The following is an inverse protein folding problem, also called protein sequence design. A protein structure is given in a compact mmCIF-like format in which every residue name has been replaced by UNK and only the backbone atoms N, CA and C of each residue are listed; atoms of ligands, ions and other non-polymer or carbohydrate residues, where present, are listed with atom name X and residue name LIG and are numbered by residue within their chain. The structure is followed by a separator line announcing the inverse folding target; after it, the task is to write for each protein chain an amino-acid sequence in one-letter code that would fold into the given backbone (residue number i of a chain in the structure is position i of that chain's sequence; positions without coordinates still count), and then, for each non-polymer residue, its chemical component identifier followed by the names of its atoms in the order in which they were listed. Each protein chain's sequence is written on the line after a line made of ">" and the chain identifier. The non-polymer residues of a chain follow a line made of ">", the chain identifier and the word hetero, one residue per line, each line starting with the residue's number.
data_IF_654726578558
#
_entry.id   IF_654726578558
#
_cell.length_a   1.000
_cell.length_b   1.000
_cell.length_c   1.000
_cell.angle_alpha   90.00
_cell.angle_beta   90.00
_cell.angle_gamma   90.00
#
_symmetry.space_group_name_H-M   'P 1'
#
loop_
_entity.id
_entity.type
_entity.pdbx_description
1 polymer ?
#
# COMPACT_ATOMS: atom_id res chain seq x y z
N UNK A 1 18.88 29.15 -5.25
CA UNK A 1 18.96 28.20 -5.73
C UNK A 1 18.57 26.83 -4.66
N UNK A 2 17.83 26.87 -4.29
CA UNK A 2 17.32 25.29 -3.52
C UNK A 2 17.13 24.16 -4.52
N UNK A 3 18.38 23.51 -5.08
CA UNK A 3 17.88 21.73 -5.52
C UNK A 3 16.66 20.79 -5.26
N UNK A 4 15.42 21.12 -5.27
CA UNK A 4 14.10 20.33 -5.43
C UNK A 4 14.49 19.05 -5.57
N UNK A 5 15.11 18.17 -5.00
CA UNK A 5 15.28 17.38 -5.56
C UNK A 5 14.24 16.15 -5.12
N UNK A 6 13.85 16.06 -6.19
CA UNK A 6 12.50 15.39 -6.54
C UNK A 6 12.55 14.04 -6.20
N UNK A 7 12.37 13.44 -5.33
CA UNK A 7 11.99 12.05 -3.87
C UNK A 7 10.95 11.60 -6.13
N UNK A 8 11.49 10.41 -5.94
CA UNK A 8 11.52 9.23 -7.07
C UNK A 8 10.06 9.04 -7.34
N UNK A 9 9.61 9.40 -8.91
CA UNK A 9 8.04 9.09 -9.17
C UNK A 9 7.52 8.09 -8.60
N UNK A 10 8.48 7.10 -8.84
CA UNK A 10 8.09 5.38 -8.61
C UNK A 10 7.77 5.34 -6.87
N UNK A 11 8.29 6.44 -6.50
CA UNK A 11 8.00 5.43 -4.86
C UNK A 11 6.88 6.50 -4.51
N UNK A 12 6.29 7.82 -4.88
CA UNK A 12 4.89 8.31 -4.77
C UNK A 12 3.64 7.28 -5.44
N UNK A 13 4.15 6.64 -6.88
CA UNK A 13 2.78 5.57 -6.93
C UNK A 13 2.82 5.12 -6.03
N UNK A 14 3.99 3.74 -5.81
CA UNK A 14 3.96 2.47 -4.41
C UNK A 14 3.07 3.35 -3.31
N UNK A 15 3.84 4.11 -2.82
CA UNK A 15 2.95 4.84 -1.56
C UNK A 15 1.52 5.03 -1.44
N UNK A 16 1.08 5.54 -2.41
CA UNK A 16 -0.35 5.11 -2.60
C UNK A 16 -1.14 4.44 -3.28
N UNK A 17 -0.16 3.58 -4.03
CA UNK A 17 -0.74 2.16 -4.15
C UNK A 17 -1.07 1.40 -2.92
N UNK A 18 -0.06 1.21 -2.14
CA UNK A 18 -0.10 0.76 -0.84
C UNK A 18 -0.68 1.06 -0.02
N UNK A 19 -1.09 2.45 0.61
CA UNK A 19 -2.44 2.74 1.23
C UNK A 19 -3.73 2.38 1.01
N UNK A 20 -3.55 2.94 -0.39
CA UNK A 20 -5.06 2.78 -0.74
C UNK A 20 -5.72 1.13 -0.56
N UNK A 21 -4.53 0.24 -1.32
CA UNK A 21 -4.89 -1.50 -1.35
C UNK A 21 -4.88 -1.43 0.05
N UNK A 22 -3.95 -1.12 1.05
CA UNK A 22 -4.45 -1.52 2.78
C UNK A 22 -5.01 -1.21 2.96
N UNK A 23 -5.93 0.28 2.80
CA UNK A 23 -7.41 0.55 3.42
C UNK A 23 -8.76 0.12 2.59
N UNK A 24 -8.49 -0.84 1.57
CA UNK A 24 -9.94 -1.81 0.57
C UNK A 24 -9.43 -2.71 1.20
N UNK A 25 -8.43 -3.41 1.60
CA UNK A 25 -7.95 -4.98 1.97
C UNK A 25 -8.31 -4.85 3.23
N UNK A 26 -7.96 -3.94 4.37
CA UNK A 26 -8.23 -4.07 5.75
C UNK A 26 -10.36 -4.05 5.87
N UNK A 27 -10.58 -3.01 4.72
CA UNK A 27 -12.22 -2.69 4.81
C UNK A 27 -12.82 -3.85 4.49
N UNK A 28 -12.42 -4.39 3.34
CA UNK A 28 -13.00 -5.49 2.87
C UNK A 28 -12.74 -6.66 3.58
N UNK A 29 -11.58 -6.71 4.77
CA UNK A 29 -11.10 -7.97 5.45
C UNK A 29 -12.44 -8.06 6.50
N UNK A 30 -12.88 -6.91 7.12
CA UNK A 30 -14.31 -7.01 8.27
C UNK A 30 -15.24 -8.21 7.70
N UNK A 31 -15.42 -8.07 6.24
CA UNK A 31 -16.52 -9.04 5.39
C UNK A 31 -16.09 -10.55 5.55
N UNK A 32 -14.49 -10.85 5.09
CA UNK A 32 -14.20 -12.19 4.80
C UNK A 32 -14.68 -13.18 5.78
N UNK A 33 -14.84 -13.35 6.86
CA UNK A 33 -15.43 -14.24 8.05
C UNK A 33 -16.84 -14.82 7.58
N UNK A 34 -17.91 -13.60 7.69
CA UNK A 34 -18.88 -13.86 7.41
C UNK A 34 -19.31 -14.13 5.98
N UNK A 35 -18.41 -13.54 4.77
CA UNK A 35 -18.30 -14.22 3.27
C UNK A 35 -18.15 -15.74 3.62
N UNK A 36 -17.14 -16.49 3.97
CA UNK A 36 -16.61 -17.56 4.64
C UNK A 36 -17.17 -18.48 5.22
N UNK A 37 -17.96 -18.37 6.16
CA UNK A 37 -19.39 -18.80 6.75
C UNK A 37 -20.56 -19.41 5.51
N UNK A 38 -20.76 -18.13 5.22
CA UNK A 38 -21.46 -18.37 3.84
C UNK A 38 -21.42 -19.76 2.76
N UNK A 39 -20.26 -19.25 2.18
CA UNK A 39 -19.79 -20.14 1.61
C UNK A 39 -18.91 -22.15 1.95
N UNK A 40 -18.93 -21.51 3.09
CA UNK A 40 -18.16 -23.00 3.93
C UNK A 40 -18.78 -24.17 3.28
N UNK A 41 -20.09 -24.13 2.73
CA UNK A 41 -20.79 -25.55 2.48
C UNK A 41 -20.21 -25.51 1.02
N UNK A 42 -19.37 -24.87 0.14
CA UNK A 42 -18.94 -25.20 -1.54
C UNK A 42 -17.34 -24.45 -0.98
N UNK A 43 -16.37 -25.95 -0.96
CA UNK A 43 -15.10 -26.18 -0.83
C UNK A 43 -14.36 -25.65 -2.00
N UNK A 44 -14.58 -25.62 -2.98
CA UNK A 44 -14.39 -25.49 -4.10
C UNK A 44 -14.24 -23.71 -4.50
N UNK A 45 -15.32 -23.18 -4.17
CA UNK A 45 -15.88 -21.44 -3.89
C UNK A 45 -15.12 -21.07 -2.76
N UNK A 46 -15.10 -21.77 -1.25
CA UNK A 46 -14.01 -21.58 -0.35
C UNK A 46 -12.64 -21.22 -0.75
N UNK A 47 -11.71 -22.31 -1.38
CA UNK A 47 -10.34 -22.00 -1.98
C UNK A 47 -10.17 -21.25 -2.65
N UNK A 48 -11.11 -20.66 -3.86
CA UNK A 48 -10.78 -20.07 -4.62
C UNK A 48 -10.93 -18.90 -3.92
N UNK A 49 -11.52 -18.12 -2.88
CA UNK A 49 -11.33 -17.09 -2.22
C UNK A 49 -10.35 -16.80 -1.55
N UNK A 50 -9.34 -18.05 -0.20
CA UNK A 50 -8.92 -17.97 0.24
C UNK A 50 -7.33 -17.46 -0.73
N UNK A 51 -7.34 -18.38 -2.21
CA UNK A 51 -6.38 -17.81 -3.02
C UNK A 51 -6.33 -16.63 -3.41
N UNK A 52 -7.82 -15.89 -3.49
CA UNK A 52 -7.73 -14.23 -4.08
C UNK A 52 -7.24 -13.66 -2.82
N UNK A 53 -7.38 -14.04 -1.67
CA UNK A 53 -7.24 -12.69 -0.50
C UNK A 53 -5.95 -13.57 0.25
N UNK A 54 -5.03 -14.69 -0.18
CA UNK A 54 -3.61 -14.71 -0.25
C UNK A 54 -2.89 -13.83 -1.41
N UNK A 55 -3.23 -14.30 -2.62
CA UNK A 55 -2.59 -12.97 -3.79
C UNK A 55 -2.59 -11.79 -3.39
N UNK A 56 -3.98 -11.03 -2.97
CA UNK A 56 -3.57 -9.81 -2.59
C UNK A 56 -3.33 -9.38 -1.24
N UNK A 57 -3.00 -9.97 -0.69
CA UNK A 57 -2.31 -10.06 0.55
C UNK A 57 -0.60 -10.14 0.36
N UNK A 58 -0.45 -10.92 -0.70
CA UNK A 58 0.88 -10.85 -1.21
C UNK A 58 1.36 -9.72 -1.95
N UNK A 59 0.41 -9.21 -3.03
CA UNK A 59 0.92 -8.27 -3.72
C UNK A 59 0.42 -6.64 -2.55
N UNK A 60 0.51 -7.00 -1.48
CA UNK A 60 0.03 -5.58 -1.29
C UNK A 60 1.50 -5.58 0.11
N UNK A 61 1.94 -7.00 0.16
CA UNK A 61 3.62 -7.23 1.14
C UNK A 61 3.96 -6.69 0.13
N UNK A 62 4.47 -7.41 -0.88
CA UNK A 62 5.42 -6.27 -2.03
C UNK A 62 5.39 -5.04 -1.97
N UNK A 63 4.49 -4.42 -2.45
CA UNK A 63 4.09 -3.28 -2.79
C UNK A 63 4.66 -2.42 -0.99
N UNK A 64 4.42 -2.76 0.49
CA UNK A 64 5.14 -2.51 1.53
C UNK A 64 6.97 -2.55 2.00
N UNK A 65 7.21 -3.64 0.56
CA UNK A 65 8.43 -4.07 0.83
C UNK A 65 9.35 -3.08 -0.09
N UNK A 66 8.51 -3.00 -1.31
CA UNK A 66 9.25 -1.76 -2.02
C UNK A 66 8.72 -0.08 -2.00
N UNK A 67 8.17 0.15 -0.87
CA UNK A 67 7.69 1.19 0.08
C UNK A 67 8.81 1.48 1.15
N UNK A 68 9.48 0.88 1.62
CA UNK A 68 10.62 0.15 2.90
C UNK A 68 11.95 0.44 2.35
N UNK A 69 11.59 -0.29 1.06
CA UNK A 69 13.33 0.35 0.04
C UNK A 69 13.69 1.22 -0.08
N UNK A 70 12.32 1.94 -0.95
CA UNK A 70 12.46 3.51 -1.58
C UNK A 70 12.86 4.05 -0.21
N UNK A 71 11.80 4.27 0.96
CA UNK A 71 12.51 5.08 1.76
C UNK A 71 13.68 5.11 2.38
N UNK A 72 14.65 3.50 2.47
CA UNK A 72 15.17 3.16 3.16
C UNK A 72 16.94 3.89 2.03
N UNK A 73 16.34 3.71 0.60
CA UNK A 73 17.93 4.58 -0.18
C UNK A 73 17.73 6.11 -0.38
N UNK A 74 16.52 6.72 -0.08
CA UNK A 74 16.61 8.03 0.36
C UNK A 74 16.73 8.40 1.84
N UNK A 75 16.93 7.79 2.57
CA UNK A 75 17.51 8.10 4.20
C UNK A 75 19.09 7.70 3.81
N UNK A 76 19.28 6.84 2.97
CA UNK A 76 20.50 6.40 2.68
C UNK A 76 21.57 7.23 1.81
N UNK A 77 21.11 8.02 0.94
CA UNK A 77 21.55 9.65 0.37
C UNK A 77 21.34 10.41 1.14
N UNK A 78 20.91 10.87 2.32
CA UNK A 78 21.94 11.60 3.04
C UNK A 78 20.26 13.05 2.80
N UNK A 79 19.65 12.88 1.91
CA UNK A 79 18.23 13.92 1.60
C UNK A 79 17.02 13.78 2.44
N UNK A 80 16.97 14.76 2.58
CA UNK A 80 15.73 14.86 3.62
C UNK A 80 14.64 14.98 2.56
N UNK A 81 13.71 14.37 2.89
CA UNK A 81 12.25 14.84 2.04
C UNK A 81 11.70 15.69 2.53
N UNK A 82 11.75 16.40 1.63
CA UNK A 82 10.99 18.15 1.78
C UNK A 82 9.82 17.88 2.24
N UNK A 83 9.53 18.81 3.12
CA UNK A 83 8.18 18.69 3.12
C UNK A 83 6.69 18.81 2.69
N UNK A 84 7.42 19.42 0.82
CA UNK A 84 6.51 19.51 0.02
C UNK A 84 6.22 18.34 -0.55
N UNK A 85 7.24 17.39 -0.72
CA UNK A 85 7.15 15.72 -0.70
C UNK A 85 5.72 15.05 -0.09
N UNK A 86 5.91 15.06 1.38
CA UNK A 86 4.91 14.48 2.24
C UNK A 86 3.69 15.49 1.89
N UNK A 87 3.45 16.45 1.93
CA UNK A 87 2.15 17.59 1.51
C UNK A 87 1.80 16.90 0.30
N UNK A 88 2.43 16.47 -0.59
CA UNK A 88 2.05 16.33 -1.87
C UNK A 88 1.74 14.53 -1.62
N UNK A 89 2.02 13.73 -0.99
CA UNK A 89 1.51 12.52 -0.84
C UNK A 89 -0.27 11.89 0.60
N UNK A 90 0.28 12.90 1.55
CA UNK A 90 -0.62 13.10 2.34
C UNK A 90 -2.22 14.19 2.22
N UNK A 91 -2.68 14.49 1.04
CA UNK A 91 -3.09 15.83 0.84
C UNK A 91 -3.95 16.77 2.07
N UNK A 92 -2.36 17.28 2.80
CA UNK A 92 -2.62 18.23 3.36
C UNK A 92 -3.41 19.45 3.01
N UNK A 93 -4.71 20.07 3.84
CA UNK A 93 -5.40 21.06 3.51
C UNK A 93 -4.43 22.30 3.86
N UNK A 94 -4.12 23.18 2.38
CA UNK A 94 -3.45 24.45 2.64
C UNK A 94 -4.26 25.00 3.38
N UNK A 95 -3.91 25.39 4.73
CA UNK A 95 -4.68 26.07 5.66
C UNK A 95 -3.43 27.32 6.58
#
# INVERSE_FOLDING_TARGET
>A
MTETTQAPRWLRFVLVCDRAGSAWYVGTGFFFAPVLAVLSPWPEVTAALWVLIGLTGLWLGLLGLAMATGLAMVLRGNHELGEDYWRSIIDYPTR
#
